data_IF_634256432343
#
_entry.id   IF_634256432343
#
_cell.length_a   1.000
_cell.length_b   1.000
_cell.length_c   1.000
_cell.angle_alpha   90.00
_cell.angle_beta   90.00
_cell.angle_gamma   90.00
#
_symmetry.space_group_name_H-M   'P 1'
#
loop_
_entity.id
_entity.type
_entity.pdbx_description
1 polymer ?
#
# COMPACT_ATOMS: atom_id res chain seq x y z
N UNK A 1 -1.07 -17.01 4.26
CA UNK A 1 -1.95 -16.37 3.15
C UNK A 1 -1.96 -15.30 3.82
N UNK A 2 -2.17 -14.06 2.68
CA UNK A 2 -2.44 -12.54 3.07
C UNK A 2 -3.81 -12.16 3.22
N UNK A 3 -4.51 -11.40 3.80
CA UNK A 3 -5.57 -10.57 3.98
C UNK A 3 -6.14 -10.30 2.75
N UNK A 4 -7.68 -10.58 2.39
CA UNK A 4 -8.28 -10.08 1.40
C UNK A 4 -8.45 -8.60 0.94
N UNK A 5 -7.80 -7.84 1.91
CA UNK A 5 -7.32 -6.29 1.61
C UNK A 5 -6.13 -6.52 0.33
N UNK A 6 -5.19 -7.18 0.93
CA UNK A 6 -3.96 -7.21 0.47
C UNK A 6 -3.95 -7.61 -1.01
N UNK A 7 -4.79 -8.71 -1.41
CA UNK A 7 -5.19 -9.43 -2.38
C UNK A 7 -5.82 -8.66 -3.04
N UNK A 8 -6.92 -7.72 -2.67
CA UNK A 8 -7.60 -6.47 -3.53
C UNK A 8 -6.94 -5.77 -3.99
N UNK A 9 -5.92 -4.86 -3.03
CA UNK A 9 -5.11 -3.87 -3.24
C UNK A 9 -4.19 -4.53 -4.81
N UNK A 10 -3.61 -5.79 -4.50
CA UNK A 10 -2.54 -5.86 -5.22
C UNK A 10 -3.48 -6.69 -6.85
N UNK A 11 -4.46 -7.24 -7.08
CA UNK A 11 -5.30 -7.60 -8.27
C UNK A 11 -5.58 -6.79 -8.76
N UNK A 12 -5.94 -4.94 -7.94
CA UNK A 12 -6.28 -3.93 -8.60
C UNK A 12 -5.27 -3.28 -8.99
N UNK A 13 -5.56 -1.80 -9.55
CA UNK A 13 -5.13 -1.05 -10.73
C UNK A 13 -3.22 -1.51 -10.07
N UNK A 14 -3.40 -1.54 -8.42
CA UNK A 14 -1.53 -1.37 -8.14
C UNK A 14 -0.59 -1.76 -8.67
N UNK A 15 -0.98 -3.24 -8.69
CA UNK A 15 0.14 -3.99 -9.23
C UNK A 15 0.17 -3.15 -10.86
N UNK A 16 -0.56 -3.12 -12.14
CA UNK A 16 -0.09 -2.82 -13.06
C UNK A 16 0.19 -1.54 -13.20
N UNK A 17 0.26 -0.11 -11.90
CA UNK A 17 1.02 0.66 -12.08
C UNK A 17 2.43 1.05 -11.60
N UNK A 18 2.53 0.19 -10.02
CA UNK A 18 3.22 0.13 -9.13
C UNK A 18 4.42 -1.15 -8.76
N UNK A 19 3.55 -2.09 -9.15
CA UNK A 19 4.47 -3.35 -9.19
C UNK A 19 5.73 -3.54 -9.88
N UNK A 20 6.58 -2.45 -10.42
CA UNK A 20 7.69 -2.47 -11.20
C UNK A 20 8.62 -1.57 -9.77
N UNK A 21 7.83 -0.88 -9.23
CA UNK A 21 8.49 -0.18 -8.13
C UNK A 21 9.32 -0.89 -7.15
N UNK A 22 8.88 -2.21 -7.26
CA UNK A 22 8.99 -3.15 -6.13
C UNK A 22 9.25 -5.09 -6.73
N UNK A 23 9.89 -4.52 -7.55
CA UNK A 23 10.80 -5.52 -9.00
C UNK A 23 9.71 -6.77 -8.79
N UNK A 24 8.72 -6.53 -8.68
CA UNK A 24 7.56 -8.14 -8.60
C UNK A 24 7.37 -8.14 -9.92
N UNK A 25 6.88 -9.84 -10.07
CA UNK A 25 6.41 -10.33 -11.78
C UNK A 25 5.04 -10.78 -11.57
N UNK A 26 4.65 -10.24 -10.53
CA UNK A 26 3.23 -10.62 -10.52
C UNK A 26 2.47 -10.20 -9.38
N UNK A 27 1.62 -9.74 -9.19
CA UNK A 27 0.55 -9.84 -7.92
C UNK A 27 0.44 -10.28 -6.80
N UNK A 28 0.82 -11.65 -6.83
CA UNK A 28 0.65 -12.01 -5.88
C UNK A 28 2.11 -12.06 -4.68
N UNK A 29 3.21 -11.48 -5.59
CA UNK A 29 4.12 -10.71 -4.60
C UNK A 29 3.98 -9.72 -4.20
N UNK A 30 3.21 -9.12 -4.94
CA UNK A 30 3.00 -7.50 -4.33
C UNK A 30 2.02 -7.68 -3.20
N UNK A 31 0.78 -8.80 -3.32
CA UNK A 31 0.58 -8.52 -2.08
C UNK A 31 1.09 -8.77 -0.42
N UNK A 32 2.58 -10.06 -0.92
CA UNK A 32 2.93 -10.12 0.30
C UNK A 32 3.31 -8.67 0.51
N UNK A 33 4.36 -8.41 0.16
CA UNK A 33 4.51 -6.80 0.66
C UNK A 33 3.39 -5.79 0.99
N UNK A 34 2.29 -6.03 0.20
CA UNK A 34 1.27 -5.15 1.16
C UNK A 34 0.56 -5.67 2.35
N UNK A 35 0.69 -7.26 2.28
CA UNK A 35 0.62 -7.23 3.65
C UNK A 35 1.89 -6.99 5.12
N UNK A 36 2.55 -7.14 4.77
CA UNK A 36 3.72 -6.84 5.35
C UNK A 36 3.82 -5.81 6.22
N UNK A 37 3.68 -5.02 5.33
CA UNK A 37 3.51 -2.87 5.48
C UNK A 37 2.00 -3.27 6.31
N UNK A 38 1.56 -3.53 6.08
CA UNK A 38 0.16 -3.37 6.66
C UNK A 38 0.38 -4.06 8.45
N UNK A 39 0.89 -5.11 8.52
CA UNK A 39 0.94 -5.63 9.63
C UNK A 39 1.53 -5.04 10.18
N UNK A 40 2.89 -4.74 9.78
CA UNK A 40 4.37 -4.54 10.56
C UNK A 40 4.61 -2.93 9.96
N UNK A 41 3.83 -1.74 9.92
CA UNK A 41 3.75 -0.45 9.42
C UNK A 41 5.28 0.15 10.56
N UNK A 42 5.66 1.06 9.87
CA UNK A 42 6.71 1.66 10.66
C UNK A 42 5.87 2.94 10.88
N UNK A 43 4.97 3.23 10.58
CA UNK A 43 3.90 4.72 10.87
C UNK A 43 2.51 4.24 10.17
N UNK A 44 1.47 4.44 10.90
CA UNK A 44 0.22 4.19 10.04
C UNK A 44 -0.45 5.41 10.89
N UNK A 45 -1.34 6.00 10.26
CA UNK A 45 -2.52 7.00 10.45
C UNK A 45 -3.70 7.01 9.61
N UNK A 46 -5.17 7.13 10.23
CA UNK A 46 -6.49 7.22 9.47
C UNK A 46 -6.25 8.81 8.76
N UNK A 47 -7.04 8.57 7.45
CA UNK A 47 -7.13 9.39 6.72
C UNK A 47 -8.86 9.98 6.41
N UNK A 48 -8.83 10.97 6.06
CA UNK A 48 -10.40 11.22 5.66
C UNK A 48 -11.00 9.92 4.88
N UNK A 49 -12.73 9.46 5.16
CA UNK A 49 -13.47 8.91 4.42
C UNK A 49 -12.81 7.42 4.54
N UNK A 50 -12.09 7.17 5.91
CA UNK A 50 -12.39 5.69 6.85
C UNK A 50 -10.99 5.02 5.56
N UNK A 51 -10.65 5.66 5.22
CA UNK A 51 -9.25 5.02 4.84
C UNK A 51 -8.01 5.67 5.91
N UNK A 52 -7.02 4.13 5.46
CA UNK A 52 -5.62 4.76 6.33
C UNK A 52 -4.63 3.83 5.42
N UNK A 53 -3.70 4.96 5.72
CA UNK A 53 -2.00 5.22 5.11
C UNK A 53 -1.01 4.26 6.17
N UNK A 54 -0.87 3.44 6.01
CA UNK A 54 0.58 2.23 6.29
C UNK A 54 2.12 3.11 5.35
N UNK A 55 2.94 3.23 6.53
CA UNK A 55 4.18 3.77 6.03
C UNK A 55 4.95 3.01 6.19
N UNK A 56 5.88 2.33 5.49
CA UNK A 56 7.35 1.31 6.07
C UNK A 56 8.81 2.15 5.49
N UNK A 57 9.42 2.51 6.45
CA UNK A 57 10.78 3.27 6.00
C UNK A 57 11.61 1.97 5.19
N UNK A 58 11.82 0.90 5.23
CA UNK A 58 12.79 0.02 4.62
C UNK A 58 12.57 0.24 3.82
N UNK A 59 11.83 0.15 2.72
CA UNK A 59 11.43 0.50 1.17
C UNK A 59 10.86 1.90 0.69
N UNK A 60 10.79 2.67 1.37
CA UNK A 60 10.21 3.88 0.98
C UNK A 60 8.93 3.94 0.71
N UNK A 61 7.80 3.28 1.46
CA UNK A 61 6.68 3.10 0.41
C UNK A 61 5.23 3.17 1.17
N UNK A 62 4.46 3.65 0.56
CA UNK A 62 2.95 3.56 1.57
C UNK A 62 1.85 2.77 0.70
N UNK A 63 1.29 1.98 1.87
CA UNK A 63 0.10 1.83 1.41
C UNK A 63 -1.00 2.17 1.78
N UNK A 64 -2.00 2.41 1.08
CA UNK A 64 -3.42 3.13 1.35
C UNK A 64 -4.46 2.24 1.32
N UNK A 65 -5.25 1.97 2.48
CA UNK A 65 -6.37 1.09 2.36
C UNK A 65 -7.48 2.21 2.26
N UNK A 66 -8.56 1.66 1.68
CA UNK A 66 -10.17 2.24 1.30
C UNK A 66 -10.78 1.12 1.18
N UNK A 67 -11.53 1.09 2.17
CA UNK A 67 -12.97 0.31 2.56
C UNK A 67 -13.81 0.15 1.29
N UNK A 68 -14.25 1.26 1.01
CA UNK A 68 -15.69 1.94 0.18
C UNK A 68 -14.89 1.98 -1.45
N UNK A 69 -13.34 1.55 -1.86
CA UNK A 69 -13.23 1.41 -3.09
C UNK A 69 -12.90 -0.12 -3.78
N UNK A 70 -13.13 -0.27 -4.69
CA UNK A 70 -13.64 -1.57 -5.30
C UNK A 70 -12.27 -2.43 -5.47
N UNK A 71 -10.79 -1.83 -5.58
CA UNK A 71 -9.56 -2.33 -5.16
C UNK A 71 -8.69 -1.98 -4.17
N UNK A 72 -9.89 -1.94 -2.69
CA UNK A 72 -9.80 -1.78 -0.89
C UNK A 72 -8.37 -0.97 -0.98
N UNK A 73 -7.44 -0.12 -2.10
CA UNK A 73 -6.34 0.57 -1.83
C UNK A 73 -5.34 0.53 -3.09
N UNK A 74 -4.35 1.13 -2.68
CA UNK A 74 -3.02 1.49 -3.52
C UNK A 74 -1.99 1.09 -2.51
N UNK A 75 -0.61 0.56 -3.50
CA UNK A 75 0.68 0.53 -2.89
C UNK A 75 1.75 1.23 -3.87
N UNK A 76 2.27 2.54 -3.21
CA UNK A 76 3.72 3.05 -4.47
C UNK A 76 4.49 3.57 -3.54
N UNK A 77 5.83 3.94 -4.25
CA UNK A 77 6.90 4.31 -3.44
C UNK A 77 6.83 5.92 -3.86
N UNK A 78 6.77 7.16 -2.94
CA UNK A 78 6.08 8.26 -3.25
C UNK A 78 7.62 9.09 -3.91
N UNK A 79 7.70 9.90 -4.73
CA UNK A 79 8.79 10.62 -4.61
C UNK A 79 9.53 11.50 -4.13
N UNK A 80 8.79 11.83 -3.11
CA UNK A 80 9.14 13.13 -1.89
C UNK A 80 9.23 11.96 -0.37
N UNK A 81 9.36 10.45 -0.66
CA UNK A 81 8.71 9.76 0.21
C UNK A 81 8.59 9.91 1.62
N UNK A 82 9.16 10.02 2.80
CA UNK A 82 8.41 10.12 3.89
C UNK A 82 7.25 11.66 3.82
N UNK A 83 8.34 12.54 3.36
CA UNK A 83 7.21 13.75 3.32
C UNK A 83 6.05 13.74 3.02
N UNK A 84 5.94 13.05 1.60
CA UNK A 84 4.31 12.68 1.20
C UNK A 84 3.31 12.15 2.26
N UNK A 85 3.95 10.96 2.78
CA UNK A 85 3.22 10.09 3.93
C UNK A 85 2.81 11.29 4.89
N UNK A 86 3.78 11.97 5.39
CA UNK A 86 3.24 13.33 6.73
C UNK A 86 2.27 14.37 6.07
N UNK A 87 2.52 14.62 5.13
CA UNK A 87 1.47 15.67 4.44
C UNK A 87 -0.06 14.77 4.00
N UNK A 88 -0.22 13.56 3.94
CA UNK A 88 -1.11 13.17 3.74
C UNK A 88 -2.46 13.49 5.22
N UNK A 89 -3.40 13.61 5.20
CA UNK A 89 -5.19 13.82 5.63
C UNK A 89 -6.52 13.56 5.63
#
# INVERSE_FOLDING_TARGET
MYSSTAQAIANGHAYIRHGHEFGVSNSSQLAIIIEDIVNNPSESKSLRRGRTAYWDNSIDAVVITDPDHLDRGTIFKPNRGKLYYDNMR
#
